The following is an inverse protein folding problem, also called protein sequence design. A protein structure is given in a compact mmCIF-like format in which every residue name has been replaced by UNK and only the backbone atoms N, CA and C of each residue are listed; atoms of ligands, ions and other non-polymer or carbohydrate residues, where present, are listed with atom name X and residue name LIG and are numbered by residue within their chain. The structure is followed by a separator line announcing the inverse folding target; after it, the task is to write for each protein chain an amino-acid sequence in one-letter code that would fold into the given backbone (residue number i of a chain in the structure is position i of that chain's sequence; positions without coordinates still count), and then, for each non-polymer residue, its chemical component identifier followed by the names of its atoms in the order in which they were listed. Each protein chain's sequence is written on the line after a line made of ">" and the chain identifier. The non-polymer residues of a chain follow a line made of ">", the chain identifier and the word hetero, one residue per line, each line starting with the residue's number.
data_IF_276191395672
#
_entry.id   IF_276191395672
#
_cell.length_a   1.000
_cell.length_b   1.000
_cell.length_c   1.000
_cell.angle_alpha   90.00
_cell.angle_beta   90.00
_cell.angle_gamma   90.00
#
_symmetry.space_group_name_H-M   'P 1'
#
loop_
_entity.id
_entity.type
_entity.pdbx_description
1 polymer ?
#
# COMPACT_ATOMS: atom_id res chain seq x y z
N UNK A 1 8.99 -3.00 -22.15
CA UNK A 1 8.73 -2.63 -21.30
C UNK A 1 7.55 -3.42 -20.71
N UNK A 2 6.03 -3.79 -21.41
CA UNK A 2 5.06 -4.26 -20.47
C UNK A 2 5.52 -5.78 -20.03
N UNK A 3 6.48 -6.37 -20.34
CA UNK A 3 6.76 -8.11 -19.69
C UNK A 3 8.06 -7.81 -18.63
N UNK A 4 8.39 -6.44 -18.35
CA UNK A 4 9.47 -6.05 -17.75
C UNK A 4 8.50 -5.44 -16.46
N UNK A 5 7.66 -4.65 -16.57
CA UNK A 5 6.74 -3.99 -15.70
C UNK A 5 6.37 -5.37 -14.90
N UNK A 6 5.64 -6.27 -15.57
CA UNK A 6 4.92 -7.99 -15.05
C UNK A 6 6.03 -8.38 -14.23
N UNK A 7 7.14 -8.67 -14.54
CA UNK A 7 8.29 -9.82 -14.00
C UNK A 7 8.67 -8.72 -12.79
N UNK A 8 8.68 -7.55 -12.96
CA UNK A 8 9.13 -6.88 -12.13
C UNK A 8 8.04 -6.77 -10.66
N UNK A 9 6.89 -6.60 -10.90
CA UNK A 9 5.69 -6.31 -10.27
C UNK A 9 5.73 -7.45 -9.73
N UNK A 10 5.79 -8.81 -10.08
CA UNK A 10 5.54 -10.23 -9.54
C UNK A 10 6.91 -10.91 -8.49
N UNK A 11 7.66 -9.80 -8.97
CA UNK A 11 9.29 -10.51 -8.28
C UNK A 11 8.96 -9.41 -6.75
N UNK A 12 8.63 -8.35 -6.72
CA UNK A 12 7.79 -7.27 -5.79
C UNK A 12 7.36 -7.99 -4.65
N UNK A 13 6.56 -8.74 -5.44
CA UNK A 13 5.05 -9.43 -4.70
C UNK A 13 5.85 -10.55 -4.09
N UNK A 14 6.18 -11.33 -4.76
CA UNK A 14 6.92 -12.44 -4.42
C UNK A 14 7.96 -12.00 -2.92
N UNK A 15 9.06 -11.23 -2.97
CA UNK A 15 9.85 -10.37 -1.78
C UNK A 15 8.71 -10.09 -1.05
N UNK A 16 7.90 -9.07 -0.93
CA UNK A 16 7.19 -9.15 -0.09
C UNK A 16 6.12 -10.24 0.57
N UNK A 17 5.46 -11.15 0.17
CA UNK A 17 4.97 -11.91 0.43
C UNK A 17 6.06 -13.19 1.48
N UNK A 18 7.61 -12.43 1.26
CA UNK A 18 8.65 -13.86 1.98
C UNK A 18 9.24 -12.60 3.34
N UNK A 19 8.63 -11.78 2.92
CA UNK A 19 8.70 -10.51 4.14
C UNK A 19 10.61 -9.92 3.78
N UNK A 20 10.74 -10.10 2.84
CA UNK A 20 12.04 -9.69 1.97
C UNK A 20 11.69 -7.75 1.54
N UNK A 21 11.65 -7.04 2.34
CA UNK A 21 11.08 -6.02 1.85
C UNK A 21 11.94 -5.19 1.48
N UNK A 22 13.71 -4.88 1.75
CA UNK A 22 14.47 -4.25 1.09
C UNK A 22 14.45 -4.51 -0.56
N UNK A 23 14.58 -6.32 -0.88
CA UNK A 23 14.96 -6.90 -2.50
C UNK A 23 13.71 -6.42 -2.58
N UNK A 24 12.42 -6.47 -2.23
CA UNK A 24 10.86 -5.92 -2.80
C UNK A 24 11.12 -4.34 -3.58
N UNK A 25 11.67 -3.43 -2.34
CA UNK A 25 11.83 -1.94 -2.83
C UNK A 25 13.13 -2.14 -4.24
N UNK A 26 13.57 -2.83 -3.89
CA UNK A 26 14.88 -2.73 -5.13
C UNK A 26 13.66 -2.81 -6.48
N UNK A 27 13.37 -4.36 -6.45
CA UNK A 27 12.78 -4.72 -7.24
C UNK A 27 11.31 -3.62 -8.36
N UNK A 28 10.87 -2.75 -7.38
CA UNK A 28 9.87 -1.69 -7.13
C UNK A 28 10.81 -0.47 -7.84
N UNK A 29 12.05 -0.14 -7.12
CA UNK A 29 12.62 0.85 -7.75
C UNK A 29 13.36 1.10 -9.21
N UNK A 30 13.62 -0.13 -9.76
CA UNK A 30 14.30 -0.61 -11.15
C UNK A 30 13.56 0.00 -12.18
N UNK A 31 12.34 0.27 -11.96
CA UNK A 31 11.79 0.38 -13.35
C UNK A 31 11.10 1.92 -13.27
N UNK A 32 10.15 2.30 -13.85
CA UNK A 32 8.78 3.68 -13.80
C UNK A 32 7.97 2.71 -15.01
N UNK A 33 6.71 2.32 -14.16
CA UNK A 33 5.81 1.54 -14.94
C UNK A 33 5.34 2.02 -16.17
N UNK A 34 5.35 1.65 -17.52
CA UNK A 34 4.91 2.37 -18.91
C UNK A 34 3.11 2.68 -18.09
N UNK A 35 2.21 1.93 -17.94
CA UNK A 35 1.11 1.78 -17.48
C UNK A 35 0.28 2.30 -16.45
N UNK A 36 -0.42 3.16 -16.52
CA UNK A 36 -0.87 4.27 -15.02
C UNK A 36 -1.37 3.02 -14.12
N UNK A 37 -1.87 2.07 -14.02
CA UNK A 37 -2.58 0.97 -13.31
C UNK A 37 -1.31 0.83 -12.51
N UNK A 38 -0.14 0.06 -13.32
CA UNK A 38 1.04 -0.70 -12.39
C UNK A 38 1.30 0.21 -11.87
N UNK A 39 2.00 2.26 -12.43
CA UNK A 39 2.08 2.61 -11.36
C UNK A 39 1.52 2.81 -9.79
N UNK A 40 0.29 2.99 -10.19
CA UNK A 40 -0.85 2.66 -8.53
C UNK A 40 -0.04 1.51 -7.99
N UNK A 41 -0.11 0.87 -8.56
CA UNK A 41 0.06 -0.69 -7.64
C UNK A 41 1.41 -1.07 -7.36
N UNK A 42 2.28 -0.62 -8.14
CA UNK A 42 3.74 -0.11 -7.27
C UNK A 42 4.07 0.80 -6.29
N UNK A 43 3.36 1.61 -6.53
CA UNK A 43 2.98 2.34 -5.40
C UNK A 43 2.81 2.21 -4.16
N UNK A 44 1.26 1.46 -4.44
CA UNK A 44 1.15 0.24 -3.57
C UNK A 44 2.20 -0.86 -2.63
N UNK A 45 2.48 -1.43 -3.44
CA UNK A 45 3.45 -2.10 -2.97
C UNK A 45 4.82 -1.46 -2.32
N UNK A 46 5.29 -0.41 -2.56
CA UNK A 46 6.15 -0.09 -2.35
C UNK A 46 5.67 0.74 -0.69
N UNK A 47 4.50 1.64 -0.56
CA UNK A 47 3.50 1.70 0.88
C UNK A 47 3.69 0.58 1.70
N UNK A 48 3.34 -0.40 1.26
CA UNK A 48 3.81 -1.96 2.53
C UNK A 48 4.99 -1.94 2.65
N UNK A 49 6.02 -1.96 1.91
CA UNK A 49 7.01 -2.40 1.82
C UNK A 49 7.90 -1.07 3.09
N UNK A 50 7.74 -0.10 2.89
CA UNK A 50 7.73 1.29 3.26
C UNK A 50 7.39 1.11 4.93
N UNK A 51 6.28 0.49 5.47
CA UNK A 51 5.41 0.51 6.36
C UNK A 51 6.22 -0.65 7.27
N UNK A 52 6.06 -1.84 6.30
CA UNK A 52 7.06 -3.60 6.75
C UNK A 52 8.95 -2.76 7.54
N UNK A 53 9.05 -1.92 6.88
CA UNK A 53 10.73 -1.43 7.59
C UNK A 53 10.88 -0.29 8.25
N UNK A 54 9.62 -0.25 8.72
CA UNK A 54 9.41 1.34 9.58
C UNK A 54 10.02 2.73 9.04
N UNK A 55 9.76 2.34 7.52
CA UNK A 55 10.62 3.99 7.09
C UNK A 55 9.63 5.06 6.71
N UNK A 56 9.15 5.77 8.28
CA UNK A 56 7.85 6.58 8.31
C UNK A 56 8.04 7.80 7.51
N UNK A 57 8.91 8.56 7.45
CA UNK A 57 8.99 9.75 6.54
C UNK A 57 8.47 9.26 5.18
N UNK A 58 9.70 8.50 4.71
CA UNK A 58 9.45 7.79 2.99
C UNK A 58 8.11 7.45 2.91
N UNK A 59 7.14 6.76 3.71
CA UNK A 59 5.79 6.23 4.37
C UNK A 59 4.86 7.49 3.56
N UNK A 60 4.87 8.77 4.38
CA UNK A 60 4.60 10.27 4.62
C UNK A 60 4.31 11.00 3.55
N UNK A 61 5.80 10.88 2.81
CA UNK A 61 5.31 11.57 1.78
C UNK A 61 4.84 10.62 0.33
N UNK A 62 5.40 9.44 0.13
CA UNK A 62 4.45 8.69 -0.45
C UNK A 62 3.15 8.22 -0.67
N UNK A 63 2.48 8.22 0.37
CA UNK A 63 0.86 8.47 0.86
C UNK A 63 0.68 9.95 0.31
N UNK A 64 1.16 10.99 0.16
CA UNK A 64 0.69 12.09 -0.30
C UNK A 64 0.82 12.18 -1.84
N UNK A 65 1.67 12.34 -2.05
CA UNK A 65 2.11 11.72 -3.59
C UNK A 65 1.25 11.01 -4.32
N UNK A 66 1.37 9.60 -3.91
CA UNK A 66 0.11 8.86 -4.43
C UNK A 66 -1.10 9.21 -4.53
N UNK A 67 -1.71 10.05 -3.32
CA UNK A 67 -3.26 10.14 -3.07
C UNK A 67 -3.24 11.50 -4.51
N UNK A 68 -2.16 12.45 -4.58
CA UNK A 68 -2.08 13.43 -5.43
C UNK A 68 -1.98 12.59 -7.35
N UNK A 69 -1.32 11.85 -7.34
CA UNK A 69 -1.35 11.19 -8.03
C UNK A 69 -3.11 10.38 -8.81
N UNK A 70 -3.22 9.78 -8.07
CA UNK A 70 -4.82 9.30 -7.98
C UNK A 70 -5.82 10.26 -8.57
N UNK A 71 -5.63 11.38 -7.89
CA UNK A 71 -6.71 12.34 -8.30
C UNK A 71 -6.54 13.12 -9.40
N UNK A 72 -5.66 13.37 -9.52
CA UNK A 72 -4.96 13.93 -11.07
C UNK A 72 -4.94 13.31 -12.34
N UNK A 73 -4.99 12.02 -12.65
CA UNK A 73 -4.95 11.43 -13.35
C UNK A 73 -5.88 10.83 -13.68
N UNK A 74 -6.69 11.28 -14.97
CA UNK A 74 -7.98 10.70 -16.05
C UNK A 74 -7.87 9.38 -16.16
N UNK A 75 -6.95 8.87 -16.86
CA UNK A 75 -6.83 7.45 -17.06
C UNK A 75 -7.52 5.89 -16.14
N UNK A 76 -7.77 6.74 -15.01
CA UNK A 76 -7.73 5.85 -13.72
C UNK A 76 -9.24 5.73 -14.05
N UNK A 77 -9.75 4.46 -13.81
CA UNK A 77 -10.97 4.02 -13.87
C UNK A 77 -11.97 4.93 -12.40
N UNK A 78 -13.08 5.12 -12.27
CA UNK A 78 -13.15 5.53 -11.03
C UNK A 78 -13.49 4.46 -9.85
N UNK A 79 -13.78 3.28 -9.87
CA UNK A 79 -13.85 2.10 -9.16
C UNK A 79 -12.15 1.79 -8.70
N UNK A 80 -11.46 1.88 -9.66
CA UNK A 80 -9.67 1.47 -9.35
C UNK A 80 -9.47 2.71 -8.40
N UNK A 81 -10.15 3.97 -8.92
CA UNK A 81 -9.78 5.31 -8.28
C UNK A 81 -9.93 5.09 -6.67
N UNK A 82 -11.15 4.41 -6.24
CA UNK A 82 -12.44 4.58 -5.10
C UNK A 82 -10.91 3.70 -3.50
N UNK A 83 -10.94 2.50 -4.91
CA UNK A 83 -10.30 0.81 -3.88
C UNK A 83 -8.93 1.70 -3.94
N UNK A 84 -8.33 2.69 -4.10
CA UNK A 84 -6.73 2.78 -4.07
C UNK A 84 -6.93 4.12 -3.18
N UNK A 85 -7.60 4.67 -3.13
CA UNK A 85 -7.95 6.15 -1.92
C UNK A 85 -8.38 5.41 -0.60
N UNK A 86 -9.44 4.24 -0.75
CA UNK A 86 -9.86 3.30 0.29
C UNK A 86 -8.47 2.53 1.11
N UNK A 87 -7.49 2.01 0.31
CA UNK A 87 -6.66 1.53 0.64
C UNK A 87 -5.43 2.81 1.20
N UNK A 88 -5.32 3.74 0.82
CA UNK A 88 -4.54 4.63 1.34
C UNK A 88 -4.81 5.51 2.77
N UNK A 89 -6.51 5.51 2.43
CA UNK A 89 -7.24 5.96 4.08
C UNK A 89 -7.30 5.14 4.80
N UNK A 90 -7.31 3.29 4.69
CA UNK A 90 -7.06 2.14 5.86
C UNK A 90 -5.06 2.24 6.39
N UNK A 91 -4.44 2.39 5.61
CA UNK A 91 -3.09 2.20 5.80
C UNK A 91 -2.63 3.22 6.33
N UNK A 92 -2.67 4.88 5.72
CA UNK A 92 -2.69 5.87 6.90
C UNK A 92 -3.65 5.79 8.40
N UNK A 93 -4.47 5.46 8.39
CA UNK A 93 -5.57 4.97 9.97
C UNK A 93 -4.33 4.12 10.87
N UNK A 94 -4.13 3.06 10.24
CA UNK A 94 -2.95 2.23 11.00
C UNK A 94 -1.91 2.82 10.92
N UNK A 95 -1.04 3.73 10.36
CA UNK A 95 -0.03 4.36 10.66
C UNK A 95 -0.07 5.23 11.70
N UNK A 96 -1.09 5.68 11.40
CA UNK A 96 -1.98 7.01 12.67
C UNK A 96 -1.88 6.19 14.30
N UNK A 97 -2.44 4.85 14.19
CA UNK A 97 -2.57 3.74 15.27
C UNK A 97 -1.13 3.26 16.20
N UNK A 98 -0.67 3.12 14.85
CA UNK A 98 0.76 2.68 15.33
C UNK A 98 1.68 3.31 16.15
N UNK A 99 1.79 4.94 15.11
CA UNK A 99 2.68 5.59 15.80
C UNK A 99 2.37 6.92 17.08
N UNK A 100 1.29 7.34 16.97
CA UNK A 100 0.08 8.18 17.87
C UNK A 100 -0.29 7.20 19.08
N UNK A 101 -0.54 6.32 19.04
CA UNK A 101 -1.53 5.35 19.76
C UNK A 101 -3.12 6.29 19.51
N UNK A 102 -3.69 7.03 18.86
CA UNK A 102 -4.56 7.64 18.63
C UNK A 102 -6.20 7.39 18.40
N UNK A 103 -5.77 5.58 17.71
CA UNK A 103 -6.96 5.59 17.27
C UNK A 103 -7.13 4.38 17.48
N UNK A 104 -8.48 3.41 17.63
CA UNK A 104 -9.08 2.41 18.55
C UNK A 104 -8.68 1.60 16.75
N UNK A 105 -7.52 0.56 17.11
CA UNK A 105 -7.42 -0.63 16.07
C UNK A 105 -8.92 -1.43 15.85
N UNK A 106 -9.34 -1.29 16.92
CA UNK A 106 -11.03 -2.32 16.66
C UNK A 106 -11.36 -1.48 15.66
N UNK A 107 -11.70 -0.71 15.58
CA UNK A 107 -12.94 0.12 14.85
C UNK A 107 -11.94 0.40 13.26
N UNK A 108 -10.61 0.53 13.18
CA UNK A 108 -10.48 0.10 12.06
C UNK A 108 -10.22 -1.00 11.80
N UNK A 109 -10.25 -2.28 12.50
CA UNK A 109 -10.56 -3.69 12.06
C UNK A 109 -11.41 -3.85 11.33
N UNK A 110 -12.68 -3.54 12.07
CA UNK A 110 -14.05 -4.04 11.84
C UNK A 110 -14.53 -2.54 10.12
N UNK A 111 -14.08 -1.86 10.27
CA UNK A 111 -14.10 -1.10 8.76
C UNK A 111 -13.48 -1.88 7.69
N UNK A 112 -12.10 -2.40 7.71
CA UNK A 112 -11.58 -3.51 6.89
C UNK A 112 -12.25 -4.67 6.42
N UNK A 113 -12.79 -5.19 7.33
CA UNK A 113 -13.49 -6.14 7.63
C UNK A 113 -14.37 -6.60 6.70
N UNK A 114 -15.48 -5.22 6.92
CA UNK A 114 -16.39 -4.94 6.36
C UNK A 114 -15.83 -4.51 4.90
N UNK A 115 -14.97 -4.22 4.21
CA UNK A 115 -15.08 -3.92 2.40
C UNK A 115 -14.51 -5.08 2.18
N UNK A 116 -15.47 -5.98 1.30
CA UNK A 116 -14.52 -7.00 0.88
C UNK A 116 -14.08 -6.77 -0.52
N UNK A 117 -13.82 -5.53 -1.05
CA UNK A 117 -13.37 -4.68 -1.95
C UNK A 117 -11.86 -4.22 -2.09
N UNK A 118 -11.85 -3.99 -0.57
CA UNK A 118 -10.53 -3.45 0.22
C UNK A 118 -9.33 -4.42 -1.15
N UNK A 119 -8.55 -3.44 -1.74
CA UNK A 119 -7.28 -3.47 -1.97
C UNK A 119 -6.22 -4.19 -0.71
N UNK A 120 -5.46 -5.16 -1.19
CA UNK A 120 -4.39 -5.69 0.06
C UNK A 120 -5.40 -5.73 1.61
N UNK A 121 -6.78 -6.16 1.15
CA UNK A 121 -7.15 -6.11 2.98
C UNK A 121 -6.85 -7.24 4.14
N UNK A 122 -6.03 -8.32 3.19
CA UNK A 122 -5.64 -9.40 4.28
C UNK A 122 -4.34 -9.18 4.92
N UNK A 123 -3.41 -8.20 4.35
CA UNK A 123 -2.42 -7.42 4.86
C UNK A 123 -2.56 -6.53 5.66
N UNK A 124 -3.82 -5.55 5.32
CA UNK A 124 -4.60 -4.60 6.38
C UNK A 124 -5.14 -5.42 7.67
N UNK A 125 -5.01 -6.61 7.85
CA UNK A 125 -6.33 -6.96 8.36
C UNK A 125 -5.15 -7.52 9.50
N UNK A 126 -4.09 -8.18 9.49
CA UNK A 126 -3.13 -8.76 9.58
C UNK A 126 -2.47 -7.58 10.63
N UNK A 127 -1.83 -6.37 10.02
CA UNK A 127 -1.59 -5.43 10.55
C UNK A 127 -2.73 -5.00 11.71
N UNK A 128 -3.35 -4.61 11.72
CA UNK A 128 -4.38 -4.56 12.84
C UNK A 128 -4.21 -5.86 14.00
N UNK A 129 -4.41 -6.89 13.70
CA UNK A 129 -4.18 -7.28 14.66
C UNK A 129 -2.54 -7.70 15.58
N UNK A 130 -1.32 -7.52 14.68
CA UNK A 130 -0.13 -7.22 15.09
C UNK A 130 -0.19 -5.54 16.08
N UNK A 131 -0.83 -4.89 15.89
CA UNK A 131 -0.57 -3.60 16.39
C UNK A 131 -1.86 -3.67 17.61
N UNK A 132 -3.01 -4.47 17.71
CA UNK A 132 -3.40 -4.74 18.63
C UNK A 132 -2.45 -5.86 20.01
N UNK A 133 -1.88 -6.82 19.59
CA UNK A 133 -0.87 -7.51 20.54
C UNK A 133 0.37 -6.24 21.55
N UNK A 134 0.27 -5.69 20.58
CA UNK A 134 1.43 -4.57 21.35
C UNK A 134 1.08 -4.03 22.44
#
# INVERSE_FOLDING_TARGET
>A
EYVEDTINYTQACLHLARGNYITALEFINKHDPFLVYNKVNFRILKLIALFELNRWEEFGLLVDSTRQFIRSTELISDIFRQRSADFLKAVNRLFEAREKNSLNVDDIYRTIEADENLIQRRWLLKKCLEISEK
#
